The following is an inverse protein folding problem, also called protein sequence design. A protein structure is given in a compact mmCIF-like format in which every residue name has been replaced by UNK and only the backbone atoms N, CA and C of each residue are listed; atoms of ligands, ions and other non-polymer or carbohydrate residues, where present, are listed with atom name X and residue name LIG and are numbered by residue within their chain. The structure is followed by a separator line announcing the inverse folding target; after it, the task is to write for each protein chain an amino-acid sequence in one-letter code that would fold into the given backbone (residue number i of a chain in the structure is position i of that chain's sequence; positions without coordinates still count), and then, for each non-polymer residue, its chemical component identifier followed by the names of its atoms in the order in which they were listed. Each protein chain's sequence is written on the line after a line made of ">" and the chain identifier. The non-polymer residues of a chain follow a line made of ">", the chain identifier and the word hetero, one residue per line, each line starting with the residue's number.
data_IF_706434877384
#
_entry.id   IF_706434877384
#
_cell.length_a   1.000
_cell.length_b   1.000
_cell.length_c   1.000
_cell.angle_alpha   90.00
_cell.angle_beta   90.00
_cell.angle_gamma   90.00
#
_symmetry.space_group_name_H-M   'P 1'
#
loop_
_entity.id
_entity.type
_entity.pdbx_description
1 polymer ?
#
# COMPACT_ATOMS: atom_id res chain seq x y z
N UNK A 1 14.68 23.29 20.04
CA UNK A 1 15.57 21.99 20.08
C UNK A 1 14.98 20.92 19.85
N UNK A 2 15.64 20.03 18.92
CA UNK A 2 14.89 18.46 18.72
C UNK A 2 16.06 17.27 19.57
N UNK A 3 15.16 16.62 19.85
CA UNK A 3 15.73 15.31 20.71
C UNK A 3 16.01 14.45 19.73
N UNK A 4 17.18 13.40 19.74
CA UNK A 4 17.37 12.36 18.75
C UNK A 4 16.23 11.65 18.51
N UNK A 5 15.27 11.65 19.48
CA UNK A 5 14.07 10.75 19.86
C UNK A 5 12.76 10.99 18.72
N UNK A 6 13.33 12.63 18.80
CA UNK A 6 12.17 13.17 17.79
C UNK A 6 12.81 13.49 16.35
N UNK A 7 13.62 13.80 16.54
CA UNK A 7 14.53 13.45 14.68
C UNK A 7 14.17 12.33 14.66
N UNK A 8 14.63 11.14 15.33
CA UNK A 8 14.52 9.77 14.64
C UNK A 8 12.98 9.82 14.44
N UNK A 9 11.88 9.83 14.95
CA UNK A 9 10.61 9.64 14.45
C UNK A 9 10.50 10.58 13.19
N UNK A 10 10.66 12.34 13.05
CA UNK A 10 10.69 12.90 12.11
C UNK A 10 10.99 12.88 10.63
N UNK A 11 11.97 11.41 11.21
CA UNK A 11 13.05 11.35 9.95
C UNK A 11 12.64 9.60 9.54
N UNK A 12 11.94 8.85 10.39
CA UNK A 12 11.36 7.68 9.87
C UNK A 12 12.54 6.66 10.40
N UNK A 13 13.81 7.12 11.04
CA UNK A 13 15.42 6.22 11.74
C UNK A 13 14.78 5.80 13.03
N UNK A 14 15.83 4.59 13.82
CA UNK A 14 15.77 4.37 15.00
C UNK A 14 16.72 5.05 15.69
N UNK A 15 16.37 5.99 16.92
CA UNK A 15 17.08 6.76 17.77
C UNK A 15 18.23 6.80 17.78
N UNK A 16 18.61 5.17 17.77
CA UNK A 16 20.29 4.77 17.70
C UNK A 16 20.73 4.75 16.67
N UNK A 17 19.81 4.79 15.64
CA UNK A 17 20.42 5.68 14.31
C UNK A 17 20.96 7.25 14.10
N UNK A 18 20.29 7.88 14.98
CA UNK A 18 19.55 9.47 14.98
C UNK A 18 21.43 10.09 15.67
N UNK A 19 21.16 9.29 17.14
CA UNK A 19 22.90 9.54 18.01
C UNK A 19 23.87 9.19 16.97
N UNK A 20 23.86 7.99 16.36
CA UNK A 20 25.19 7.74 15.57
C UNK A 20 25.59 8.49 14.71
N UNK A 21 24.63 9.28 13.90
CA UNK A 21 24.87 10.60 13.20
C UNK A 21 25.07 11.54 13.72
N UNK A 22 24.29 11.73 15.09
CA UNK A 22 25.23 12.78 15.70
C UNK A 22 26.41 12.80 16.01
N UNK A 23 26.84 11.53 16.71
CA UNK A 23 28.06 11.22 16.94
C UNK A 23 28.94 10.95 16.08
N UNK A 24 28.85 11.27 14.52
CA UNK A 24 29.67 11.00 13.43
C UNK A 24 29.85 12.21 12.76
N UNK A 25 28.82 13.62 13.57
CA UNK A 25 29.12 14.97 12.89
C UNK A 25 28.53 14.81 11.58
N UNK A 26 27.24 13.79 11.27
CA UNK A 26 26.92 13.93 9.74
C UNK A 26 25.68 14.59 10.37
N UNK A 27 24.91 15.41 10.89
CA UNK A 27 23.70 15.91 11.00
C UNK A 27 24.50 16.75 12.91
N UNK A 28 24.14 18.49 12.75
CA UNK A 28 25.08 19.08 13.23
C UNK A 28 23.88 19.05 14.90
N UNK A 29 24.91 18.47 15.62
CA UNK A 29 24.38 18.47 17.18
C UNK A 29 25.33 18.58 18.22
N UNK A 30 24.88 19.15 19.63
CA UNK A 30 25.85 19.32 20.48
C UNK A 30 25.02 18.55 21.76
N UNK A 31 26.02 18.06 22.86
CA UNK A 31 25.27 17.52 24.34
C UNK A 31 25.10 18.84 25.03
N UNK A 32 23.85 18.73 25.16
CA UNK A 32 23.15 19.60 26.43
C UNK A 32 22.66 18.10 27.89
N UNK A 33 23.78 18.05 28.77
CA UNK A 33 23.68 17.11 29.57
C UNK A 33 23.56 15.94 29.37
N UNK A 34 22.84 14.96 29.43
CA UNK A 34 23.28 13.51 28.72
C UNK A 34 22.69 13.17 27.61
N UNK A 35 22.02 14.33 26.86
CA UNK A 35 21.27 14.18 25.84
C UNK A 35 21.75 14.87 25.00
N UNK A 36 21.76 14.37 23.29
CA UNK A 36 22.21 14.79 22.21
C UNK A 36 21.00 15.55 21.61
N UNK A 37 21.53 17.07 21.44
CA UNK A 37 20.12 17.78 20.61
C UNK A 37 21.02 18.41 19.49
N UNK A 38 20.23 18.06 18.45
CA UNK A 38 20.49 18.30 17.14
C UNK A 38 20.21 19.63 16.89
N UNK A 39 20.63 20.57 16.27
CA UNK A 39 21.02 22.10 16.20
C UNK A 39 19.77 22.42 15.18
N UNK A 40 19.37 21.91 14.15
CA UNK A 40 18.51 21.93 12.93
C UNK A 40 17.41 22.51 13.10
N UNK A 41 17.91 24.38 12.78
CA UNK A 41 16.43 25.06 12.34
C UNK A 41 15.99 24.57 11.29
N UNK A 42 16.64 23.38 10.39
CA UNK A 42 16.30 23.08 8.95
C UNK A 42 14.79 22.23 9.32
N UNK A 43 13.75 22.72 8.34
CA UNK A 43 12.86 21.66 8.36
C UNK A 43 13.27 20.45 7.63
N UNK A 44 12.06 19.57 8.68
CA UNK A 44 12.26 18.04 8.79
C UNK A 44 12.93 17.52 7.63
N UNK A 45 13.98 16.87 7.48
CA UNK A 45 14.80 16.32 6.27
C UNK A 45 14.22 15.65 5.35
N UNK A 46 13.45 15.67 4.61
CA UNK A 46 12.75 14.32 3.43
C UNK A 46 13.50 13.26 4.03
N UNK A 47 12.24 12.21 4.50
CA UNK A 47 12.58 10.75 4.65
C UNK A 47 14.07 10.13 3.63
N UNK A 48 15.07 9.64 3.64
CA UNK A 48 15.78 8.94 2.79
C UNK A 48 14.94 8.23 1.91
N UNK A 49 14.99 9.14 0.78
CA UNK A 49 14.48 8.38 -0.50
C UNK A 49 14.91 6.53 -0.34
N UNK A 50 13.66 5.92 -0.50
CA UNK A 50 13.88 4.60 -0.78
C UNK A 50 14.28 4.09 -1.50
N UNK A 51 15.51 2.92 -1.70
CA UNK A 51 16.35 2.93 -2.58
C UNK A 51 15.36 2.80 -3.91
N UNK A 52 16.26 3.04 -5.34
CA UNK A 52 15.32 2.40 -6.45
C UNK A 52 15.07 0.87 -6.37
N UNK A 53 13.85 0.93 -7.53
CA UNK A 53 13.39 -0.91 -7.60
C UNK A 53 14.08 -1.21 -8.59
N UNK A 54 14.64 -2.13 -8.95
CA UNK A 54 14.69 -3.05 -10.21
C UNK A 54 13.88 -2.71 -11.40
N UNK A 55 14.31 -2.47 -12.26
CA UNK A 55 13.27 -2.94 -13.75
C UNK A 55 12.87 -4.24 -13.50
N UNK A 56 12.19 -5.37 -13.25
CA UNK A 56 11.54 -6.17 -13.24
C UNK A 56 10.48 -5.61 -12.36
N UNK A 57 10.82 -5.33 -10.93
CA UNK A 57 9.72 -5.13 -10.17
C UNK A 57 9.03 -3.98 -10.90
N UNK A 58 9.86 -2.69 -11.28
CA UNK A 58 9.00 -1.05 -11.59
C UNK A 58 7.90 -1.74 -12.77
N UNK A 59 8.50 -2.86 -13.63
CA UNK A 59 7.32 -3.51 -14.65
C UNK A 59 6.06 -4.56 -13.58
N UNK A 60 6.35 -4.90 -12.96
CA UNK A 60 5.07 -5.20 -11.96
C UNK A 60 4.83 -4.53 -11.37
N UNK A 61 4.76 -3.63 -10.56
CA UNK A 61 3.98 -2.72 -10.32
C UNK A 61 3.61 -1.73 -11.14
N UNK A 62 4.23 -1.25 -12.44
CA UNK A 62 3.19 -0.45 -13.57
C UNK A 62 1.74 -1.54 -14.14
N UNK A 63 1.83 -2.97 -14.34
CA UNK A 63 0.73 -3.80 -14.38
C UNK A 63 -0.10 -3.75 -13.48
N UNK A 64 0.46 -3.83 -12.17
CA UNK A 64 -0.56 -3.76 -10.88
C UNK A 64 -1.53 -2.74 -10.60
N UNK A 65 -0.43 -1.58 -11.00
CA UNK A 65 -0.98 -0.07 -10.97
C UNK A 65 -2.69 -0.10 -11.82
N UNK A 66 -2.30 -0.21 -13.56
CA UNK A 66 -2.79 -0.28 -14.40
C UNK A 66 -4.50 -1.11 -14.38
N UNK A 67 -3.83 -2.67 -13.42
CA UNK A 67 -5.36 -3.53 -13.14
C UNK A 67 -6.24 -2.85 -11.95
N UNK A 68 -5.19 -2.55 -11.44
CA UNK A 68 -5.99 -2.43 -9.78
C UNK A 68 -5.39 -3.48 -8.79
N UNK A 69 -4.86 -4.47 -9.08
CA UNK A 69 -4.67 -5.89 -9.14
C UNK A 69 -3.90 -6.50 -9.14
N UNK A 70 -3.46 -7.68 -8.10
CA UNK A 70 -2.45 -8.56 -8.49
C UNK A 70 -2.54 -9.73 -9.23
N UNK A 71 -3.14 -9.83 -9.99
CA UNK A 71 -3.53 -10.78 -11.06
C UNK A 71 -1.88 -11.51 -12.20
N UNK A 72 -2.03 -12.65 -12.05
CA UNK A 72 -0.42 -12.79 -12.65
C UNK A 72 0.51 -13.15 -12.16
N UNK A 73 0.40 -12.42 -10.53
CA UNK A 73 1.62 -12.45 -9.69
C UNK A 73 1.35 -13.81 -8.64
N UNK A 74 2.64 -14.14 -8.32
CA UNK A 74 2.65 -15.22 -7.58
C UNK A 74 3.58 -15.25 -6.37
N UNK A 75 3.30 -16.19 -5.59
CA UNK A 75 4.70 -16.58 -4.20
C UNK A 75 5.46 -14.65 -4.17
N UNK A 76 6.35 -15.17 -3.58
CA UNK A 76 7.38 -13.48 -3.33
C UNK A 76 7.58 -12.39 -3.97
N UNK A 77 6.86 -12.50 -5.45
CA UNK A 77 6.38 -11.26 -6.53
C UNK A 77 5.44 -10.72 -5.94
N UNK A 78 4.02 -11.62 -5.80
CA UNK A 78 3.14 -11.00 -5.35
C UNK A 78 3.08 -10.00 -3.74
N UNK A 79 4.00 -11.39 -3.13
CA UNK A 79 3.82 -10.45 -1.49
C UNK A 79 4.89 -8.88 -1.30
N UNK A 80 5.38 -8.72 -2.56
CA UNK A 80 6.60 -7.49 -2.80
C UNK A 80 5.46 -6.68 -3.34
N UNK A 81 4.87 -6.71 -4.14
CA UNK A 81 4.07 -5.88 -5.30
C UNK A 81 2.76 -5.48 -4.09
N UNK A 82 2.37 -6.55 -3.49
CA UNK A 82 1.56 -5.86 -2.45
C UNK A 82 1.52 -4.88 -1.65
N UNK A 83 2.73 -4.93 -0.92
CA UNK A 83 3.32 -4.23 0.09
C UNK A 83 3.95 -2.89 -0.66
N UNK A 84 4.33 -2.83 -2.04
CA UNK A 84 4.71 -1.59 -2.54
C UNK A 84 3.33 -0.67 -2.64
N UNK A 85 2.35 -1.32 -3.20
CA UNK A 85 1.09 -0.86 -2.96
C UNK A 85 0.47 -0.31 -2.01
N UNK A 86 0.75 -0.93 -0.78
CA UNK A 86 0.30 -0.40 0.46
C UNK A 86 1.30 0.65 0.67
N UNK A 87 2.28 0.60 0.66
CA UNK A 87 3.46 2.10 0.81
C UNK A 87 2.77 3.18 0.21
N UNK A 88 2.41 2.81 -1.21
CA UNK A 88 1.88 3.97 -1.96
C UNK A 88 0.42 4.51 -1.57
N UNK A 89 -0.73 3.65 -0.97
CA UNK A 89 -1.33 4.08 -0.86
C UNK A 89 -1.75 4.55 0.66
N UNK A 90 -1.07 3.92 1.64
CA UNK A 90 -0.56 4.63 2.89
C UNK A 90 0.17 5.90 2.92
N UNK A 91 1.13 6.84 1.90
CA UNK A 91 1.82 7.59 1.98
C UNK A 91 0.82 8.97 2.20
N UNK A 92 1.34 10.13 2.63
CA UNK A 92 0.73 11.30 2.48
C UNK A 92 1.51 11.81 1.49
N UNK A 93 2.39 11.39 0.67
CA UNK A 93 2.93 11.76 -0.61
C UNK A 93 3.88 10.73 -1.51
N UNK A 94 2.65 10.30 -2.52
CA UNK A 94 3.00 8.85 -3.31
C UNK A 94 3.72 9.20 -4.15
N UNK A 95 3.61 10.24 -4.65
CA UNK A 95 4.42 11.06 -5.65
C UNK A 95 5.73 10.70 -5.70
N UNK A 96 6.18 11.56 -4.05
CA UNK A 96 7.81 11.02 -3.79
C UNK A 96 8.09 9.68 -3.73
N UNK A 97 7.30 8.69 -3.37
CA UNK A 97 7.67 7.56 -3.46
C UNK A 97 8.03 6.86 -4.85
N UNK A 98 7.26 6.86 -5.84
CA UNK A 98 7.01 6.80 -7.39
C UNK A 98 8.44 7.33 -7.82
N UNK A 99 9.07 8.73 -7.65
CA UNK A 99 10.08 9.25 -7.89
C UNK A 99 11.47 8.57 -7.74
N UNK A 100 11.27 8.05 -5.98
CA UNK A 100 12.32 7.52 -5.70
C UNK A 100 12.44 5.94 -6.04
N UNK A 101 11.32 5.32 -6.11
CA UNK A 101 11.31 3.96 -6.73
C UNK A 101 11.83 3.97 -8.28
N UNK A 102 11.36 4.66 -9.05
CA UNK A 102 12.23 4.80 -10.35
C UNK A 102 13.12 5.31 -10.67
N UNK A 103 13.54 6.30 -10.17
CA UNK A 103 14.88 7.21 -10.00
C UNK A 103 15.06 8.31 -11.23
N UNK A 104 13.39 8.92 -11.47
CA UNK A 104 13.55 10.05 -12.62
C UNK A 104 13.28 9.41 -13.90
N UNK A 105 13.13 7.77 -14.13
CA UNK A 105 12.93 6.96 -15.00
C UNK A 105 11.31 6.99 -15.53
N UNK A 106 11.25 7.86 -16.61
CA UNK A 106 9.74 7.87 -17.19
C UNK A 106 9.07 6.89 -18.12
N UNK A 107 8.58 5.58 -17.82
CA UNK A 107 7.83 5.05 -18.59
C UNK A 107 7.29 5.44 -20.27
N UNK A 108 7.80 4.64 -21.05
CA UNK A 108 7.73 5.20 -22.68
C UNK A 108 6.44 4.66 -23.20
N UNK A 109 5.49 4.10 -22.57
CA UNK A 109 4.41 3.49 -22.51
C UNK A 109 3.10 4.71 -22.32
N UNK A 110 1.93 4.29 -22.51
CA UNK A 110 0.82 5.36 -21.86
C UNK A 110 -0.55 4.51 -21.18
N UNK A 111 -0.20 3.49 -21.01
CA UNK A 111 -1.21 2.65 -20.14
C UNK A 111 -1.49 3.84 -18.72
N UNK A 112 -3.01 3.34 -18.39
CA UNK A 112 -3.17 4.09 -16.85
C UNK A 112 -2.03 4.20 -15.74
N UNK A 113 -1.18 3.12 -15.67
CA UNK A 113 0.20 2.34 -14.44
C UNK A 113 1.19 3.47 -14.91
N UNK A 114 1.69 3.59 -16.68
CA UNK A 114 2.81 4.36 -16.82
C UNK A 114 2.30 5.78 -16.49
N UNK A 115 0.85 6.66 -16.84
CA UNK A 115 0.85 7.90 -16.96
C UNK A 115 0.80 8.10 -14.90
N UNK A 116 0.33 7.63 -14.56
CA UNK A 116 0.61 7.94 -13.01
C UNK A 116 2.53 8.25 -12.77
N UNK A 117 2.90 6.58 -12.65
CA UNK A 117 4.55 6.74 -12.65
C UNK A 117 4.74 8.56 -13.26
N UNK A 118 4.47 8.62 -14.85
CA UNK A 118 5.03 9.86 -15.62
C UNK A 118 4.74 11.43 -14.69
N UNK A 119 3.41 10.99 -14.09
CA UNK A 119 2.36 12.44 -13.59
C UNK A 119 3.26 12.53 -12.61
N UNK A 120 3.81 11.92 -11.29
CA UNK A 120 5.00 11.67 -10.49
C UNK A 120 6.51 12.05 -11.14
N UNK A 121 6.76 11.74 -12.20
CA UNK A 121 8.08 12.60 -12.86
C UNK A 121 7.87 13.53 -13.00
N UNK A 122 6.75 14.40 -13.60
CA UNK A 122 6.33 15.80 -13.85
C UNK A 122 6.47 16.80 -12.66
N UNK A 123 5.68 16.15 -11.53
CA UNK A 123 5.70 17.04 -10.33
C UNK A 123 4.22 17.23 -9.88
N UNK A 124 3.04 16.47 -10.49
CA UNK A 124 2.06 16.62 -10.68
C UNK A 124 1.40 15.49 -9.73
N UNK A 125 1.39 16.34 -8.43
CA UNK A 125 1.37 15.44 -6.78
C UNK A 125 0.42 15.24 -6.22
N UNK A 126 -0.89 16.43 -6.64
CA UNK A 126 -2.38 16.52 -6.12
C UNK A 126 -2.67 15.38 -7.32
N UNK A 127 -2.45 15.06 -8.68
CA UNK A 127 -3.19 14.17 -9.59
C UNK A 127 -2.48 12.56 -9.18
N UNK A 128 -1.42 12.34 -9.27
CA UNK A 128 -0.82 11.05 -8.21
C UNK A 128 -1.85 10.91 -7.25
N UNK A 129 -1.61 11.50 -6.22
CA UNK A 129 -2.81 11.29 -5.49
C UNK A 129 -3.91 11.30 -5.02
N UNK A 130 -4.94 11.71 -5.87
CA UNK A 130 -6.15 11.30 -6.10
C UNK A 130 -6.26 10.01 -7.09
N UNK A 131 -5.53 9.47 -7.83
CA UNK A 131 -5.47 8.49 -8.57
C UNK A 131 -4.85 7.46 -8.08
N UNK A 132 -4.01 7.54 -7.12
CA UNK A 132 -3.66 6.53 -5.89
C UNK A 132 -4.98 6.47 -4.45
N UNK A 133 -5.31 7.21 -4.36
CA UNK A 133 -6.62 6.87 -3.31
C UNK A 133 -8.01 7.28 -3.95
N UNK A 134 -7.91 6.92 -5.05
CA UNK A 134 -9.36 7.02 -5.76
C UNK A 134 -10.22 5.68 -5.53
N UNK A 135 -11.64 6.01 -5.08
CA UNK A 135 -12.27 5.13 -4.28
C UNK A 135 -12.52 3.97 -5.16
N UNK A 136 -12.47 2.74 -4.48
CA UNK A 136 -12.06 1.03 -5.02
C UNK A 136 -13.12 0.63 -5.59
N UNK A 137 -13.97 1.35 -6.45
CA UNK A 137 -15.17 0.93 -7.39
C UNK A 137 -14.86 -0.71 -7.65
N UNK A 138 -15.08 -1.58 -7.52
CA UNK A 138 -14.69 -2.78 -8.38
C UNK A 138 -16.21 -3.70 -8.31
N UNK A 139 -15.90 -4.07 -10.06
CA UNK A 139 -16.67 -5.24 -10.24
C UNK A 139 -16.78 -6.46 -9.78
N UNK A 140 -17.62 -7.05 -9.11
CA UNK A 140 -17.16 -8.41 -8.56
C UNK A 140 -18.55 -8.86 -9.06
N UNK A 141 -18.58 -9.11 -10.30
CA UNK A 141 -20.06 -9.62 -10.76
C UNK A 141 -19.94 -11.07 -11.36
N UNK A 142 -19.12 -12.09 -11.17
CA UNK A 142 -18.60 -13.21 -10.62
C UNK A 142 -17.87 -13.95 -9.53
N UNK A 143 -18.36 -15.21 -9.09
CA UNK A 143 -17.33 -15.50 -7.70
C UNK A 143 -15.87 -15.72 -7.93
N UNK A 144 -15.20 -16.17 -9.09
CA UNK A 144 -14.02 -16.13 -9.44
C UNK A 144 -13.16 -14.61 -9.19
N UNK A 145 -14.33 -13.63 -9.95
CA UNK A 145 -13.86 -12.22 -10.22
C UNK A 145 -14.01 -11.02 -8.50
N UNK A 146 -14.51 -11.52 -7.64
CA UNK A 146 -15.37 -11.87 -6.51
C UNK A 146 -13.56 -11.94 -5.53
N UNK A 147 -13.75 -13.56 -5.62
CA UNK A 147 -12.71 -14.41 -5.28
C UNK A 147 -11.13 -13.23 -4.85
N UNK A 148 -10.79 -13.04 -6.32
CA UNK A 148 -9.65 -12.22 -6.68
C UNK A 148 -9.35 -10.78 -6.25
N UNK A 149 -10.39 -10.30 -5.94
CA UNK A 149 -10.52 -8.36 -5.57
C UNK A 149 -10.44 -8.91 -4.35
N UNK A 150 -10.81 -9.55 -3.50
CA UNK A 150 -11.12 -10.22 -1.58
C UNK A 150 -9.37 -10.44 -1.30
N UNK A 151 -8.89 -11.79 -2.44
CA UNK A 151 -7.44 -12.05 -1.90
C UNK A 151 -6.63 -10.62 -2.19
N UNK A 152 -6.63 -10.29 -3.59
CA UNK A 152 -5.74 -9.07 -3.97
C UNK A 152 -5.89 -7.21 -2.96
N UNK A 153 -7.46 -7.27 -2.16
CA UNK A 153 -6.94 -6.50 -1.57
C UNK A 153 -6.49 -6.46 0.00
N UNK A 154 -6.62 -8.04 0.11
CA UNK A 154 -6.33 -8.37 1.69
C UNK A 154 -5.13 -8.30 1.77
N UNK A 155 -4.07 -9.14 1.03
CA UNK A 155 -2.57 -9.04 0.57
C UNK A 155 -2.15 -7.86 -0.08
N UNK A 156 -2.66 -6.36 0.07
CA UNK A 156 -2.59 -5.23 -0.94
C UNK A 156 -2.45 -4.39 1.04
N UNK A 157 -3.41 -4.78 1.95
CA UNK A 157 -3.60 -4.29 3.03
C UNK A 157 -3.06 -4.63 4.15
N UNK A 158 -2.08 -6.24 3.80
CA UNK A 158 -1.31 -6.78 4.51
C UNK A 158 -2.00 -7.85 5.37
N UNK A 159 -3.24 -8.00 5.38
CA UNK A 159 -3.67 -8.91 6.67
C UNK A 159 -3.75 -9.83 6.14
N UNK A 160 -3.67 -10.90 7.38
CA UNK A 160 -3.69 -12.61 7.56
C UNK A 160 -5.50 -12.67 7.02
N UNK A 161 -6.23 -14.07 6.68
CA UNK A 161 -7.03 -14.58 6.35
C UNK A 161 -7.88 -14.11 8.24
N UNK A 162 -7.47 -14.15 8.83
CA UNK A 162 -7.89 -14.58 10.59
C UNK A 162 -7.96 -13.15 10.72
N UNK A 163 -7.34 -11.96 10.01
CA UNK A 163 -6.91 -10.35 10.34
C UNK A 163 -8.31 -9.75 9.82
N UNK A 164 -8.77 -10.33 8.35
CA UNK A 164 -9.98 -9.83 7.90
C UNK A 164 -10.79 -10.49 8.46
N UNK A 165 -11.25 -12.07 8.66
CA UNK A 165 -12.29 -12.64 9.48
C UNK A 165 -12.84 -11.80 10.59
N UNK A 166 -11.74 -11.47 11.40
CA UNK A 166 -11.90 -10.40 12.37
C UNK A 166 -12.46 -9.46 12.12
N UNK A 167 -12.04 -8.53 11.30
CA UNK A 167 -12.27 -7.37 10.76
C UNK A 167 -13.89 -7.12 10.62
N UNK A 168 -14.25 -8.24 9.47
CA UNK A 168 -15.71 -8.30 9.17
C UNK A 168 -16.65 -9.05 9.86
N UNK A 169 -16.17 -9.72 11.08
CA UNK A 169 -17.08 -10.15 11.53
C UNK A 169 -17.62 -11.75 11.43
N UNK A 170 -16.77 -12.30 10.52
CA UNK A 170 -17.19 -13.82 10.17
C UNK A 170 -15.81 -14.78 10.49
N UNK A 171 -16.12 -15.96 10.13
CA UNK A 171 -15.40 -16.98 10.37
C UNK A 171 -14.38 -17.36 9.05
N UNK A 172 -12.92 -17.56 9.68
CA UNK A 172 -12.21 -17.94 8.70
C UNK A 172 -12.69 -18.58 7.32
N UNK A 173 -13.34 -19.66 7.84
CA UNK A 173 -13.86 -20.39 6.93
C UNK A 173 -14.68 -19.79 5.61
N UNK A 174 -15.36 -18.94 5.82
CA UNK A 174 -15.94 -18.23 5.17
C UNK A 174 -15.04 -17.17 4.15
N UNK A 175 -14.39 -16.80 5.24
CA UNK A 175 -13.04 -15.96 3.97
C UNK A 175 -12.29 -17.03 2.90
N UNK A 176 -12.11 -18.13 3.70
CA UNK A 176 -11.19 -19.33 3.02
C UNK A 176 -12.48 -19.57 1.63
N UNK A 177 -13.50 -20.04 1.94
CA UNK A 177 -14.18 -20.14 1.10
C UNK A 177 -14.51 -19.38 -0.53
N UNK A 178 -14.81 -18.02 0.14
CA UNK A 178 -14.96 -16.59 -0.84
C UNK A 178 -13.49 -16.47 -1.52
N UNK A 179 -12.50 -16.68 -1.27
CA UNK A 179 -10.93 -16.82 -1.82
C UNK A 179 -10.41 -17.77 -3.08
N UNK A 180 -11.60 -18.93 -2.45
CA UNK A 180 -11.47 -19.88 -3.34
C UNK A 180 -12.26 -20.17 -4.26
N UNK A 181 -13.46 -19.13 -4.14
CA UNK A 181 -14.81 -19.12 -5.52
C UNK A 181 -15.71 -20.49 -5.19
N UNK A 182 -15.62 -20.30 -3.78
CA UNK A 182 -16.83 -22.01 -3.05
C UNK A 182 -17.97 -20.71 -2.99
N UNK A 183 -19.10 -21.77 -3.76
CA UNK A 183 -20.23 -21.49 -3.46
C UNK A 183 -20.69 -21.47 -2.21
N UNK A 184 -22.07 -21.07 -1.99
CA UNK A 184 -22.55 -20.85 -0.38
C UNK A 184 -22.19 -19.91 0.35
N UNK A 185 -21.70 -18.54 0.09
CA UNK A 185 -21.03 -17.57 1.31
C UNK A 185 -22.57 -17.09 0.50
N UNK A 186 -23.00 -16.09 2.13
CA UNK A 186 -24.31 -15.10 1.89
C UNK A 186 -23.53 -14.01 1.16
N UNK A 187 -25.04 -13.28 0.91
CA UNK A 187 -24.41 -11.71 0.59
C UNK A 187 -23.79 -10.87 1.60
N UNK A 188 -25.03 -11.26 2.88
CA UNK A 188 -24.25 -10.45 4.37
C UNK A 188 -22.85 -10.41 4.79
N UNK A 189 -22.99 -11.89 4.57
CA UNK A 189 -20.99 -11.88 5.00
C UNK A 189 -19.73 -11.33 3.63
N UNK A 190 -20.19 -11.74 2.40
CA UNK A 190 -19.42 -10.85 1.53
C UNK A 190 -19.66 -9.40 1.42
N UNK A 191 -20.98 -8.57 2.11
CA UNK A 191 -21.27 -7.33 2.03
C UNK A 191 -19.68 -6.81 3.22
N UNK A 192 -20.28 -7.52 4.58
CA UNK A 192 -19.08 -7.45 5.59
C UNK A 192 -17.33 -7.33 5.05
N UNK A 193 -17.64 -8.64 4.65
CA UNK A 193 -15.81 -8.80 3.95
C UNK A 193 -15.41 -7.58 2.85
N UNK A 194 -16.20 -7.39 2.22
CA UNK A 194 -15.66 -5.96 1.31
C UNK A 194 -15.88 -5.32 1.73
N UNK A 195 -16.66 -4.35 3.05
CA UNK A 195 -16.68 -3.47 3.67
C UNK A 195 -15.32 -3.31 4.91
N UNK A 196 -14.80 -4.45 5.32
CA UNK A 196 -13.79 -4.45 6.04
C UNK A 196 -12.39 -4.37 5.30
N UNK A 197 -12.63 -4.75 3.87
CA UNK A 197 -11.54 -3.58 2.83
C UNK A 197 -12.20 -2.50 2.24
N UNK A 198 -12.51 -1.57 2.87
CA UNK A 198 -12.63 -0.43 1.80
C UNK A 198 -13.26 -0.62 0.24
N UNK A 199 -14.23 -2.22 0.15
CA UNK A 199 -14.04 -1.97 -1.33
C UNK A 199 -15.43 -1.96 -1.36
N UNK A 200 -16.19 -0.78 -2.68
CA UNK A 200 -17.37 -0.84 -2.71
C UNK A 200 -17.64 -1.27 -4.31
N UNK A 201 -18.53 -2.50 -4.12
CA UNK A 201 -18.67 -3.80 -5.02
C UNK A 201 -19.94 -2.65 -6.03
N UNK A 202 -19.65 -2.93 -7.37
CA UNK A 202 -20.37 -2.20 -8.66
C UNK A 202 -21.35 -3.06 -8.99
N UNK A 203 -21.22 -4.83 -8.58
CA UNK A 203 -21.72 -5.72 -8.76
C UNK A 203 -21.63 -7.21 -8.03
N UNK A 204 -22.18 -7.43 -7.32
CA UNK A 204 -22.23 -8.60 -6.66
C UNK A 204 -22.54 -9.98 -7.49
N UNK A 205 -21.95 -10.92 -7.49
CA UNK A 205 -22.19 -12.36 -7.99
C UNK A 205 -23.77 -12.62 -7.59
N UNK A 206 -24.79 -13.05 -8.38
CA UNK A 206 -25.79 -13.76 -8.21
C UNK A 206 -25.43 -14.42 -7.17
N UNK A 207 -26.40 -13.85 -6.04
CA UNK A 207 -26.57 -14.89 -4.79
C UNK A 207 -27.71 -15.98 -4.80
N UNK A 208 -27.72 -17.35 -4.97
CA UNK A 208 -28.94 -18.34 -4.56
C UNK A 208 -28.97 -18.15 -2.96
N UNK A 209 -30.48 -17.21 -3.12
CA UNK A 209 -30.70 -16.76 -1.83
C UNK A 209 -31.21 -18.19 -1.14
N UNK A 210 -30.70 -19.22 -0.39
CA UNK A 210 -30.64 -20.32 -0.04
C UNK A 210 -32.04 -19.89 1.07
N UNK A 211 -33.13 -20.38 0.63
CA UNK A 211 -34.86 -20.91 1.81
C UNK A 211 -34.32 -21.66 2.80
N UNK A 212 -34.73 -21.28 3.93
CA UNK A 212 -33.77 -21.71 5.25
C UNK A 212 -35.14 -23.03 4.74
N UNK A 213 -34.72 -24.28 4.64
CA UNK A 213 -35.81 -25.61 5.07
C UNK A 213 -34.97 -25.90 6.04
#
# INVERSE_FOLDING_TARGET
>A
MTTTQQYATAHGISARRARALAESGAVPAHRSGRVWVIDSTDRPARTAAPRPMGAPMRRQLIEALRNQSLVGLTGPDRLRVARHLRQLRDSDNPADLLRAWFRGEVPSGWSPGELIVRQAQEGLDDRVSALVNKSRRKFTSSSGRLARVVSDERAIQGLSVAELARRAEVSVDVISALERARPGVRVGETRRILRALDVTPLALPPVTVGHGS
#
